data_IF_394736670098
#
_entry.id   IF_394736670098
#
_cell.length_a   1.000
_cell.length_b   1.000
_cell.length_c   1.000
_cell.angle_alpha   90.00
_cell.angle_beta   90.00
_cell.angle_gamma   90.00
#
_symmetry.space_group_name_H-M   'P 1'
#
loop_
_entity.id
_entity.type
_entity.pdbx_description
1 polymer ?
#
# COMPACT_ATOMS: atom_id res chain seq x y z
N UNK A 1 -1.60 -0.14 23.47
CA UNK A 1 -2.21 -0.39 21.67
C UNK A 1 -1.54 -0.68 21.13
N UNK A 2 -1.53 -1.89 20.28
CA UNK A 2 0.08 -1.50 19.20
C UNK A 2 -0.59 -1.11 18.01
N UNK A 3 0.50 -0.51 17.07
CA UNK A 3 0.40 -0.53 16.01
C UNK A 3 0.78 -1.16 14.75
N UNK A 4 0.33 -0.76 13.76
CA UNK A 4 1.27 -1.34 12.81
C UNK A 4 2.56 -1.58 12.32
N UNK A 5 3.19 -2.07 11.21
CA UNK A 5 4.95 -2.16 11.40
C UNK A 5 5.07 -0.86 10.59
N UNK A 6 5.94 0.21 11.01
CA UNK A 6 5.60 1.40 10.90
C UNK A 6 6.55 1.63 8.94
N UNK A 7 6.05 2.00 8.09
CA UNK A 7 6.49 2.67 6.76
C UNK A 7 7.85 3.07 6.56
N UNK A 8 8.66 3.07 5.34
CA UNK A 8 7.62 2.84 4.54
C UNK A 8 7.49 1.41 4.15
N UNK A 9 6.79 0.65 3.42
CA UNK A 9 6.90 -0.56 3.24
C UNK A 9 7.02 -0.87 1.41
N UNK A 10 7.16 -1.73 0.78
CA UNK A 10 7.83 -1.81 0.03
C UNK A 10 7.54 -3.41 -0.97
N UNK A 11 7.68 -3.69 -2.30
CA UNK A 11 7.29 -4.86 -2.65
C UNK A 11 9.03 -5.33 -3.04
N UNK A 12 8.73 -6.49 -2.96
CA UNK A 12 9.89 -7.01 -3.90
C UNK A 12 9.64 -8.71 -4.55
N UNK A 13 9.13 -8.20 -5.32
CA UNK A 13 8.45 -9.36 -6.05
C UNK A 13 7.08 -9.35 -5.57
N UNK A 14 6.68 -10.64 -5.57
CA UNK A 14 5.24 -10.78 -4.32
C UNK A 14 4.75 -10.64 -2.92
N UNK A 15 6.30 -9.98 -2.44
CA UNK A 15 6.82 -9.72 -1.23
C UNK A 15 6.33 -8.29 -0.96
N UNK A 16 5.91 -8.04 0.27
CA UNK A 16 5.89 -6.98 0.65
C UNK A 16 6.24 -7.01 2.13
N UNK A 17 7.36 -5.99 2.09
CA UNK A 17 8.11 -5.84 3.18
C UNK A 17 8.80 -4.41 3.61
N UNK A 18 8.92 -4.32 5.10
CA UNK A 18 8.93 -3.17 5.87
C UNK A 18 10.83 -3.61 6.37
N UNK A 19 11.44 -2.99 5.36
CA UNK A 19 12.82 -3.22 6.17
C UNK A 19 13.25 -4.35 5.85
N UNK A 20 13.53 -5.20 6.84
CA UNK A 20 13.89 -6.78 6.80
C UNK A 20 12.72 -7.40 7.69
N UNK A 21 11.82 -6.84 7.86
CA UNK A 21 10.24 -7.15 8.29
C UNK A 21 9.75 -8.05 6.75
N UNK A 22 8.98 -8.84 7.03
CA UNK A 22 7.21 -9.58 5.55
C UNK A 22 6.63 -9.15 6.47
N UNK A 23 6.15 -8.20 5.88
CA UNK A 23 4.79 -7.95 6.31
C UNK A 23 3.88 -8.98 5.37
N UNK A 24 3.86 -9.45 4.28
CA UNK A 24 2.86 -10.65 3.79
C UNK A 24 3.70 -10.74 2.25
N UNK A 25 3.13 -12.04 1.79
CA UNK A 25 2.49 -12.40 1.03
C UNK A 25 1.49 -11.82 -0.45
N UNK A 26 1.68 -11.79 -1.47
CA UNK A 26 0.39 -11.52 -2.54
C UNK A 26 0.03 -12.60 -2.95
N UNK A 27 0.89 -14.13 -2.66
CA UNK A 27 0.42 -14.92 -2.87
C UNK A 27 -0.36 -15.97 -2.27
N UNK A 28 -1.64 -16.51 -3.27
CA UNK A 28 -2.44 -16.91 -2.42
C UNK A 28 -2.62 -18.78 -2.96
N UNK A 29 -2.19 -19.04 -1.66
CA UNK A 29 -1.58 -20.58 -1.94
C UNK A 29 -2.90 -21.65 -1.94
N UNK A 30 -4.25 -21.10 -1.58
CA UNK A 30 -5.05 -22.25 -1.14
C UNK A 30 -6.17 -22.19 -2.26
N UNK A 31 -6.36 -20.94 -3.08
CA UNK A 31 -7.27 -20.65 -3.53
C UNK A 31 -7.69 -20.03 -5.04
N UNK A 32 -6.29 -19.61 -5.33
CA UNK A 32 -6.38 -18.99 -6.34
C UNK A 32 -4.95 -18.99 -7.02
N UNK A 33 -4.67 -20.24 -7.36
CA UNK A 33 -3.36 -20.61 -8.00
C UNK A 33 -3.70 -19.92 -9.84
N UNK A 34 -5.19 -19.87 -9.91
CA UNK A 34 -5.81 -19.33 -11.02
C UNK A 34 -5.60 -18.11 -11.15
N UNK A 35 -5.29 -16.94 -9.92
CA UNK A 35 -5.07 -15.31 -10.15
C UNK A 35 -3.62 -15.01 -11.37
N UNK A 36 -3.62 -14.14 -12.02
CA UNK A 36 -3.30 -14.40 -12.73
C UNK A 36 -1.80 -13.38 -11.89
N UNK A 37 -0.67 -13.17 -12.58
CA UNK A 37 0.82 -12.73 -11.78
C UNK A 37 0.71 -11.47 -12.36
N UNK A 38 0.18 -10.67 -12.80
CA UNK A 38 0.37 -9.10 -13.13
C UNK A 38 -0.78 -8.80 -11.89
N UNK A 39 -2.25 -9.50 -12.07
CA UNK A 39 -3.28 -8.80 -10.58
C UNK A 39 -2.43 -9.19 -9.42
N UNK A 40 -1.62 -10.18 -8.80
CA UNK A 40 -0.71 -10.59 -7.66
C UNK A 40 0.58 -8.96 -7.53
N UNK A 41 1.09 -9.08 -8.77
CA UNK A 41 1.99 -7.77 -8.32
C UNK A 41 1.22 -6.60 -8.34
N UNK A 42 0.10 -6.33 -8.71
CA UNK A 42 -0.81 -4.87 -8.34
C UNK A 42 -1.66 -5.29 -7.00
N UNK A 43 -1.76 -6.45 -6.77
CA UNK A 43 -2.01 -6.60 -5.35
C UNK A 43 -1.45 -6.36 -4.04
N UNK A 44 0.28 -6.67 -4.69
CA UNK A 44 1.39 -6.34 -3.96
C UNK A 44 1.65 -4.94 -3.61
N UNK A 45 1.87 -4.32 -4.62
CA UNK A 45 1.48 -2.77 -4.79
C UNK A 45 0.70 -1.89 -4.54
N UNK A 46 -0.87 -2.27 -4.35
CA UNK A 46 -1.65 -1.61 -3.13
C UNK A 46 -1.72 -2.16 -1.89
N UNK A 47 -0.81 -3.10 -1.33
CA UNK A 47 -0.96 -3.33 -0.09
C UNK A 47 0.74 -2.42 0.22
N UNK A 48 1.04 -2.22 -0.46
CA UNK A 48 2.78 -2.01 0.16
C UNK A 48 2.52 -0.31 0.27
N UNK A 49 1.22 0.00 -0.16
CA UNK A 49 0.97 1.62 -0.50
C UNK A 49 0.51 1.90 0.77
N UNK A 50 0.06 1.20 1.85
CA UNK A 50 -1.15 1.16 2.94
C UNK A 50 -0.55 1.63 3.90
N UNK A 51 0.27 2.47 4.27
CA UNK A 51 1.10 2.97 5.42
C UNK A 51 0.88 4.37 4.62
N UNK A 52 1.06 4.67 3.35
CA UNK A 52 1.06 5.82 3.16
C UNK A 52 -0.58 6.35 2.91
N UNK A 53 -1.33 5.06 2.43
CA UNK A 53 -2.79 5.61 1.88
C UNK A 53 -3.59 6.24 3.55
N UNK A 54 -3.16 5.54 4.75
CA UNK A 54 -3.63 5.91 5.95
C UNK A 54 -3.01 6.98 6.35
N UNK A 55 -1.78 7.53 6.03
CA UNK A 55 -1.30 9.09 6.15
C UNK A 55 -2.03 10.07 5.37
N UNK A 56 -2.35 9.46 4.44
CA UNK A 56 -3.34 10.50 3.08
C UNK A 56 -4.75 10.66 4.13
N UNK A 57 -5.29 9.80 4.15
CA UNK A 57 -6.68 9.95 4.77
C UNK A 57 -6.58 10.69 6.44
N UNK A 58 -6.09 10.40 6.74
CA UNK A 58 -5.79 11.36 8.25
C UNK A 58 -5.29 12.95 7.89
N UNK A 59 -4.50 12.85 6.95
CA UNK A 59 -4.35 14.46 6.41
C UNK A 59 -5.57 14.68 6.03
N UNK A 60 -6.07 14.23 5.19
CA UNK A 60 -7.44 14.94 4.37
C UNK A 60 -8.57 14.66 5.82
N UNK A 61 -8.99 13.97 6.41
CA UNK A 61 -9.38 14.25 7.45
C UNK A 61 -9.10 15.24 8.62
N UNK A 62 -7.97 15.66 8.49
CA UNK A 62 -7.24 16.44 9.33
C UNK A 62 -8.28 18.33 9.39
N UNK A 63 -8.66 19.30 10.15
CA UNK A 63 -9.77 19.97 9.98
C UNK A 63 -8.70 20.98 9.31
N UNK A 64 -7.64 20.98 9.08
CA UNK A 64 -6.83 22.17 8.33
C UNK A 64 -6.04 21.66 7.26
N UNK A 65 -6.99 20.59 6.34
CA UNK A 65 -6.96 19.88 5.37
C UNK A 65 -6.63 21.13 4.38
N UNK A 66 -5.66 20.96 2.86
CA UNK A 66 -5.72 22.01 2.06
C UNK A 66 -5.49 21.55 0.83
N UNK A 67 -4.88 22.09 -0.30
CA UNK A 67 -4.86 20.95 -1.30
C UNK A 67 -3.25 20.70 -1.70
N UNK A 68 -2.67 20.88 -0.67
CA UNK A 68 -1.06 20.12 -0.29
C UNK A 68 -1.61 18.58 0.14
N UNK A 69 -2.63 18.49 1.02
CA UNK A 69 -3.11 16.90 1.54
C UNK A 69 -3.54 16.51 -0.01
N UNK A 70 -4.60 17.11 -0.40
CA UNK A 70 -5.89 16.43 -1.84
C UNK A 70 -4.48 16.34 -2.53
N UNK A 71 -3.56 17.09 -3.26
CA UNK A 71 -2.54 16.75 -3.80
C UNK A 71 -1.63 15.20 -4.06
N UNK A 72 -1.37 15.14 -2.36
CA UNK A 72 -0.60 14.19 -1.87
C UNK A 72 -1.71 12.91 -1.96
N UNK A 73 -2.93 12.75 -1.79
CA UNK A 73 -3.51 11.65 -2.11
C UNK A 73 -3.60 11.88 -3.12
N UNK A 74 -3.46 12.43 -4.09
CA UNK A 74 -4.24 12.04 -5.34
C UNK A 74 -2.76 11.52 -6.17
N UNK A 75 -1.46 11.73 -6.05
CA UNK A 75 0.04 10.97 -6.06
C UNK A 75 0.17 9.60 -5.31
N UNK A 76 -0.73 9.53 -4.15
CA UNK A 76 -0.52 7.96 -3.48
C UNK A 76 -1.89 6.91 -4.92
N UNK A 77 -2.95 7.90 -4.95
CA UNK A 77 -3.99 6.90 -5.82
C UNK A 77 -3.07 7.10 -7.21
N UNK A 78 -2.63 7.24 -8.08
CA UNK A 78 -2.16 7.28 -8.95
C UNK A 78 -0.91 6.09 -8.80
N UNK A 79 -0.23 6.05 -7.87
CA UNK A 79 1.13 4.92 -7.38
C UNK A 79 0.46 3.95 -7.07
N UNK A 80 -0.92 3.84 -6.65
CA UNK A 80 -1.83 2.71 -6.48
C UNK A 80 -2.32 1.95 -7.77
N UNK A 81 -2.81 2.01 -8.44
CA UNK A 81 -3.15 2.19 -9.75
C UNK A 81 -1.90 1.73 -10.89
N UNK A 82 -0.55 2.23 -10.23
CA UNK A 82 0.76 1.85 -11.33
C UNK A 82 1.04 2.82 -12.43
N UNK A 83 0.53 4.43 -11.96
CA UNK A 83 0.67 5.61 -12.32
C UNK A 83 1.51 5.77 -12.63
#
# INVERSE_FOLDING_TARGET
>A
MKTHTPGPWRTTGLNVRAGDALICYAMNHHANAETPEPEKLANARLISLAPQMLLALERLAHPMADDEDLDYAREIIAKAKGQ
#
